data_IF_585599426517
#
_entry.id   IF_585599426517
#
_cell.length_a   1.000
_cell.length_b   1.000
_cell.length_c   1.000
_cell.angle_alpha   90.00
_cell.angle_beta   90.00
_cell.angle_gamma   90.00
#
_symmetry.space_group_name_H-M   'P 1'
#
loop_
_entity.id
_entity.type
_entity.pdbx_description
1 polymer ?
#
# COMPACT_ATOMS: atom_id res chain seq x y z
N UNK A 1 -11.94 -16.41 -61.52
CA UNK A 1 -11.39 -16.58 -60.48
C UNK A 1 -10.66 -15.44 -60.00
N UNK A 2 -10.82 -14.53 -59.40
CA UNK A 2 -10.44 -12.92 -58.61
C UNK A 2 -9.92 -13.05 -57.14
N UNK A 3 -8.02 -13.48 -57.29
CA UNK A 3 -7.93 -13.76 -55.78
C UNK A 3 -7.74 -12.63 -54.82
N UNK A 4 -8.47 -12.22 -53.98
CA UNK A 4 -8.48 -11.57 -52.88
C UNK A 4 -6.91 -11.45 -51.96
N UNK A 5 -6.00 -10.15 -52.47
CA UNK A 5 -5.07 -9.92 -51.75
C UNK A 5 -5.10 -9.04 -50.43
N UNK A 6 -5.26 -10.08 -49.34
CA UNK A 6 -5.01 -9.59 -47.75
C UNK A 6 -3.77 -8.35 -47.32
N UNK A 7 -3.93 -7.46 -47.34
CA UNK A 7 -2.75 -6.48 -46.96
C UNK A 7 -2.85 -6.66 -44.84
N UNK A 8 -1.93 -7.15 -44.62
CA UNK A 8 -1.86 -7.13 -43.03
C UNK A 8 -0.79 -6.02 -43.13
N UNK A 9 -1.43 -4.88 -42.36
CA UNK A 9 -0.91 -3.71 -41.98
C UNK A 9 0.12 -3.85 -40.76
N UNK A 10 1.83 -4.03 -41.23
CA UNK A 10 2.21 -4.29 -39.63
C UNK A 10 2.62 -2.78 -39.79
N UNK A 11 2.11 -2.17 -38.76
CA UNK A 11 2.68 -1.20 -38.23
C UNK A 11 4.16 -1.17 -37.37
N UNK A 12 5.17 -0.84 -37.75
CA UNK A 12 6.43 -0.89 -37.26
C UNK A 12 6.71 0.37 -36.17
N UNK A 13 6.38 1.11 -35.38
CA UNK A 13 7.03 2.15 -34.77
C UNK A 13 8.45 2.35 -34.61
N UNK A 14 9.04 2.72 -35.34
CA UNK A 14 10.65 3.41 -34.87
C UNK A 14 10.59 3.84 -34.20
N UNK A 15 11.04 3.48 -32.56
CA UNK A 15 11.33 4.44 -31.38
C UNK A 15 12.36 5.15 -31.58
N UNK A 16 12.88 6.55 -31.98
CA UNK A 16 13.66 6.80 -32.07
C UNK A 16 14.35 7.37 -30.59
N UNK A 17 15.66 6.75 -29.85
CA UNK A 17 16.34 7.15 -28.17
C UNK A 17 16.91 8.21 -28.85
N UNK A 18 16.40 9.26 -28.13
CA UNK A 18 16.38 10.66 -27.29
C UNK A 18 16.60 9.85 -25.78
N UNK A 19 17.88 9.99 -25.39
CA UNK A 19 17.81 9.83 -23.94
C UNK A 19 17.26 10.77 -23.21
N UNK A 20 15.75 10.07 -22.57
CA UNK A 20 15.04 10.66 -21.53
C UNK A 20 14.90 9.55 -20.56
N UNK A 21 15.09 9.75 -19.09
CA UNK A 21 14.01 8.98 -17.86
C UNK A 21 13.04 8.27 -18.60
N UNK A 22 12.57 6.69 -18.79
CA UNK A 22 11.77 6.60 -18.76
C UNK A 22 11.10 6.15 -17.83
N UNK A 23 9.78 6.59 -17.69
CA UNK A 23 8.64 6.66 -16.91
C UNK A 23 8.07 5.32 -17.41
N UNK A 24 8.51 4.05 -17.11
CA UNK A 24 7.38 2.99 -17.52
C UNK A 24 6.20 3.03 -16.84
N UNK A 25 5.16 3.49 -17.02
CA UNK A 25 4.17 3.35 -16.68
C UNK A 25 3.50 2.04 -16.98
N UNK A 26 3.70 1.01 -15.55
CA UNK A 26 3.21 0.18 -15.53
C UNK A 26 1.97 0.07 -15.34
N UNK A 27 1.11 -0.28 -16.51
CA UNK A 27 -0.19 -0.72 -16.78
C UNK A 27 -0.14 -2.02 -15.98
N UNK A 28 -0.45 -2.28 -14.35
CA UNK A 28 -0.76 -3.33 -13.82
C UNK A 28 -1.67 -4.24 -14.78
N UNK A 29 -1.69 -5.61 -14.89
CA UNK A 29 -2.55 -6.72 -15.36
C UNK A 29 -3.95 -6.69 -14.20
N UNK A 30 -4.67 -6.98 -15.11
CA UNK A 30 -6.22 -7.56 -14.36
C UNK A 30 -6.55 -9.23 -13.97
N UNK A 31 -7.19 -8.80 -13.03
CA UNK A 31 -7.20 -9.96 -12.55
C UNK A 31 -9.07 -10.11 -11.92
N UNK A 32 -9.42 -11.26 -11.89
CA UNK A 32 -10.73 -11.63 -11.06
C UNK A 32 -10.86 -12.56 -10.19
N UNK A 33 -11.51 -11.93 -8.88
CA UNK A 33 -11.26 -13.02 -8.18
C UNK A 33 -11.66 -14.45 -8.25
N UNK A 34 -11.90 -15.24 -7.50
CA UNK A 34 -12.09 -17.00 -7.67
C UNK A 34 -13.27 -17.63 -6.33
N UNK A 35 -13.97 -18.15 -6.74
CA UNK A 35 -14.76 -18.31 -5.73
C UNK A 35 -14.18 -19.99 -5.39
N UNK A 36 -14.45 -20.33 -3.83
CA UNK A 36 -14.52 -19.21 -2.47
C UNK A 36 -13.32 -18.85 -1.73
N UNK A 37 -12.99 -17.40 -1.90
CA UNK A 37 -11.99 -16.92 -1.19
C UNK A 37 -12.31 -16.03 0.11
N UNK A 38 -13.09 -16.92 0.82
CA UNK A 38 -13.92 -16.11 1.99
C UNK A 38 -12.91 -16.10 3.72
N UNK A 39 -11.74 -17.00 3.41
CA UNK A 39 -10.52 -17.01 4.13
C UNK A 39 -9.39 -16.52 3.72
N UNK A 40 -8.25 -16.15 4.87
CA UNK A 40 -7.10 -15.41 4.36
C UNK A 40 -6.15 -17.33 3.96
N UNK A 41 -6.62 -18.35 4.20
CA UNK A 41 -5.72 -19.47 3.77
C UNK A 41 -6.20 -19.98 1.92
N UNK A 42 -7.31 -19.29 1.77
CA UNK A 42 -7.62 -19.01 0.22
C UNK A 42 -8.34 -18.34 -0.37
N UNK A 43 -6.84 -17.12 0.19
CA UNK A 43 -7.00 -16.05 -0.21
C UNK A 43 -6.66 -15.66 -1.62
N UNK A 44 -7.12 -14.81 -2.98
CA UNK A 44 -6.92 -14.88 -4.33
C UNK A 44 -5.20 -13.57 -4.07
N UNK A 45 -4.40 -14.18 -5.00
CA UNK A 45 -3.07 -13.90 -5.39
C UNK A 45 -3.47 -12.64 -5.96
N UNK A 46 -2.96 -11.08 -5.35
CA UNK A 46 -2.66 -10.08 -6.61
C UNK A 46 -1.25 -9.85 -6.53
N UNK A 47 -0.85 -9.39 -7.97
CA UNK A 47 0.70 -9.07 -7.64
C UNK A 47 0.36 -7.72 -7.54
N UNK A 48 1.84 -7.24 -6.81
CA UNK A 48 1.44 -5.87 -7.09
C UNK A 48 1.48 -4.82 -7.63
N UNK A 49 1.23 -3.65 -7.69
CA UNK A 49 0.70 -2.83 -9.07
C UNK A 49 -0.20 -3.27 -10.08
N UNK A 50 -0.84 -4.25 -9.92
CA UNK A 50 -1.88 -5.23 -10.28
C UNK A 50 -3.31 -4.88 -9.41
N UNK A 51 -3.96 -5.05 -10.28
CA UNK A 51 -5.94 -5.14 -10.09
C UNK A 51 -6.68 -5.94 -9.87
N UNK A 52 -6.91 -6.37 -9.23
CA UNK A 52 -7.91 -7.74 -8.80
C UNK A 52 -9.23 -6.80 -8.46
N UNK A 53 -10.62 -8.10 -9.60
CA UNK A 53 -11.70 -7.17 -9.39
C UNK A 53 -12.73 -8.25 -8.45
N UNK A 54 -13.38 -7.75 -7.79
CA UNK A 54 -14.55 -8.69 -7.25
C UNK A 54 -15.88 -8.52 -7.50
N UNK A 55 -16.65 -9.20 -7.12
CA UNK A 55 -18.41 -8.54 -7.04
C UNK A 55 -18.87 -9.43 -5.38
N UNK A 56 -18.91 -8.01 -4.72
CA UNK A 56 -19.92 -8.54 -3.15
C UNK A 56 -20.67 -9.07 -3.37
N UNK A 57 -20.97 -10.34 -2.18
CA UNK A 57 -22.25 -11.04 -2.30
C UNK A 57 -22.86 -10.87 -0.38
N UNK A 58 -24.02 -11.47 -0.35
CA UNK A 58 -24.43 -11.01 0.97
C UNK A 58 -23.35 -12.39 1.89
N UNK A 59 -22.85 -12.01 3.52
CA UNK A 59 -22.05 -13.00 4.43
C UNK A 59 -21.11 -13.46 3.36
N UNK A 60 -20.16 -12.87 2.46
CA UNK A 60 -19.14 -13.28 1.75
C UNK A 60 -18.24 -12.53 1.89
N UNK A 61 -16.93 -12.62 2.50
CA UNK A 61 -15.95 -11.39 2.79
C UNK A 61 -15.22 -12.15 1.75
N UNK A 62 -14.46 -11.35 0.78
CA UNK A 62 -13.57 -11.81 -0.16
C UNK A 62 -12.15 -11.38 0.79
N UNK A 63 -10.77 -12.33 0.56
CA UNK A 63 -9.82 -12.26 0.78
C UNK A 63 -8.23 -12.06 -0.89
N UNK A 64 -7.97 -11.10 -0.30
CA UNK A 64 -6.87 -10.92 -1.41
C UNK A 64 -5.61 -10.89 -0.61
N UNK A 65 -4.39 -11.62 -1.08
CA UNK A 65 -3.03 -11.66 -0.60
C UNK A 65 -1.99 -11.02 -1.68
N UNK A 66 -1.15 -10.28 -1.07
CA UNK A 66 -0.11 -9.78 -2.10
C UNK A 66 1.44 -10.06 -1.43
N UNK A 67 2.52 -9.99 -2.08
CA UNK A 67 3.46 -10.37 -1.42
C UNK A 67 4.58 -9.18 -1.70
N UNK A 68 5.24 -9.08 -0.48
CA UNK A 68 6.75 -7.74 -0.66
C UNK A 68 8.06 -8.46 -0.66
N UNK A 69 9.12 -8.49 -1.47
CA UNK A 69 9.94 -9.33 -1.55
C UNK A 69 11.22 -8.85 -0.58
N UNK A 70 10.93 -7.42 -0.72
CA UNK A 70 11.66 -6.40 0.38
C UNK A 70 11.21 -5.29 0.48
N UNK A 71 11.25 -4.69 2.00
CA UNK A 71 10.84 -3.17 2.51
C UNK A 71 10.66 -2.23 1.39
N UNK A 72 9.00 -1.80 1.44
CA UNK A 72 8.91 -1.06 0.46
C UNK A 72 7.52 0.08 0.76
N UNK A 73 7.18 1.08 0.34
CA UNK A 73 6.20 1.76 0.02
C UNK A 73 4.80 1.48 -0.45
N UNK A 74 3.83 1.02 0.39
CA UNK A 74 2.34 0.76 -0.50
C UNK A 74 1.42 1.81 0.09
N UNK A 75 0.52 1.62 -0.89
CA UNK A 75 -0.98 2.16 -0.53
C UNK A 75 -1.99 0.94 -1.22
N UNK A 76 -2.65 0.84 -0.52
CA UNK A 76 -3.68 0.03 -1.19
C UNK A 76 -5.06 0.81 -1.28
N UNK A 77 -5.28 0.89 -2.91
CA UNK A 77 -6.00 1.40 -3.64
C UNK A 77 -7.73 0.51 -3.76
N UNK A 78 -9.08 0.83 -3.21
CA UNK A 78 -10.36 0.35 -3.46
C UNK A 78 -10.94 1.17 -4.68
N UNK A 79 -11.67 0.45 -5.17
CA UNK A 79 -12.43 1.44 -6.44
C UNK A 79 -13.49 0.60 -6.72
N UNK A 80 -14.76 1.43 -6.69
CA UNK A 80 -15.88 1.28 -7.27
C UNK A 80 -16.57 2.07 -8.29
N UNK A 81 -17.95 1.67 -8.56
CA UNK A 81 -18.97 2.56 -9.41
C UNK A 81 -19.28 3.66 -7.99
N UNK A 82 -19.14 4.91 -8.25
CA UNK A 82 -19.91 5.30 -7.27
C UNK A 82 -21.49 5.06 -7.49
N UNK A 83 -21.92 5.84 -6.26
CA UNK A 83 -23.90 5.12 -6.38
C UNK A 83 -24.38 6.33 -5.55
N UNK A 84 -25.33 7.03 -5.51
CA UNK A 84 -26.34 7.55 -4.71
C UNK A 84 -26.89 6.49 -4.05
N UNK A 85 -26.88 5.90 -2.59
CA UNK A 85 -26.94 5.16 -2.11
C UNK A 85 -26.39 4.69 -0.68
N UNK A 86 -27.34 4.45 0.80
CA UNK A 86 -26.64 4.58 1.96
C UNK A 86 -26.33 2.93 1.85
N UNK A 87 -24.82 2.71 2.16
CA UNK A 87 -24.75 1.70 1.66
C UNK A 87 -22.95 1.57 2.13
N UNK A 88 -22.26 0.92 2.13
CA UNK A 88 -20.31 0.84 3.26
C UNK A 88 -20.38 -0.55 2.47
N UNK A 89 -18.59 -0.51 2.36
CA UNK A 89 -17.80 -1.29 1.97
C UNK A 89 -16.84 -1.47 3.55
N UNK A 90 -16.57 -2.51 3.84
CA UNK A 90 -15.74 -2.33 5.06
C UNK A 90 -13.92 -3.26 4.28
N UNK A 91 -13.25 -1.95 4.33
CA UNK A 91 -11.91 -2.66 3.89
C UNK A 91 -10.66 -2.42 4.87
N UNK A 92 -10.38 -3.52 4.79
CA UNK A 92 -8.85 -3.99 5.94
C UNK A 92 -8.21 -4.37 5.83
N UNK A 93 -6.85 -4.02 6.01
CA UNK A 93 -5.34 -4.24 5.67
C UNK A 93 -5.17 -5.22 6.62
N UNK A 94 -4.35 -6.39 6.36
CA UNK A 94 -3.78 -7.23 7.36
C UNK A 94 -2.31 -7.62 7.13
N UNK A 95 -1.65 -7.59 7.52
CA UNK A 95 -0.15 -8.20 7.89
C UNK A 95 -0.43 -9.64 8.35
N UNK A 96 0.49 -10.89 7.48
CA UNK A 96 0.88 -11.98 7.92
C UNK A 96 2.06 -12.49 9.15
N UNK A 97 1.36 -13.03 9.83
CA UNK A 97 2.23 -13.41 11.87
C UNK A 97 3.03 -14.32 11.32
N UNK A 98 2.62 -15.39 10.71
CA UNK A 98 3.06 -16.73 10.75
C UNK A 98 1.88 -17.98 11.57
N UNK A 99 1.98 -18.85 11.00
CA UNK A 99 1.56 -19.78 11.90
C UNK A 99 -0.44 -19.79 11.64
N UNK A 100 -0.94 -19.18 10.72
CA UNK A 100 -2.44 -18.79 10.73
C UNK A 100 -2.87 -17.58 11.29
N UNK A 101 -1.91 -16.82 12.08
CA UNK A 101 -1.62 -15.21 12.57
C UNK A 101 -1.47 -14.36 11.36
N UNK A 102 -2.78 -13.43 11.87
CA UNK A 102 -2.40 -11.80 11.13
C UNK A 102 -2.88 -10.80 12.15
N UNK A 103 -2.13 -9.67 11.86
CA UNK A 103 -2.28 -8.46 12.57
C UNK A 103 -3.04 -7.40 11.99
N UNK A 104 -4.07 -6.72 11.58
CA UNK A 104 -4.46 -5.28 11.61
C UNK A 104 -3.62 -4.34 11.43
N UNK A 105 -3.04 -4.08 10.20
CA UNK A 105 -2.84 -2.74 10.26
C UNK A 105 -3.41 -1.13 10.05
N UNK A 106 -4.45 -1.73 9.14
CA UNK A 106 -5.43 -0.22 8.59
C UNK A 106 -6.90 -1.00 8.42
N UNK A 107 -7.80 -0.02 8.71
CA UNK A 107 -9.45 -0.09 8.23
C UNK A 107 -10.05 0.81 7.56
N UNK A 108 -10.66 0.63 6.82
CA UNK A 108 -11.55 1.71 6.49
C UNK A 108 -12.85 1.39 5.88
N UNK A 109 -14.54 2.53 6.71
CA UNK A 109 -15.22 2.33 5.94
C UNK A 109 -15.06 3.63 4.97
N UNK A 110 -15.67 2.46 3.70
CA UNK A 110 -15.68 3.42 2.09
C UNK A 110 -17.63 3.39 1.66
N UNK A 111 -17.69 4.56 1.76
CA UNK A 111 -19.08 4.56 1.71
C UNK A 111 -19.95 4.64 -0.11
N UNK A 112 -20.83 3.79 -0.44
CA UNK A 112 -21.11 4.27 -1.65
C UNK A 112 -20.88 5.62 -2.69
N UNK A 113 -21.40 6.33 -1.48
CA UNK A 113 -21.25 8.04 -2.58
C UNK A 113 -19.82 8.55 -2.43
N UNK A 114 -18.63 7.73 -2.00
CA UNK A 114 -17.54 8.17 -1.82
C UNK A 114 -16.58 7.63 -3.53
N UNK A 115 -17.03 6.51 -3.92
CA UNK A 115 -16.09 5.88 -5.17
C UNK A 115 -14.57 5.52 -4.84
N UNK A 116 -13.90 5.64 -5.57
CA UNK A 116 -12.05 5.45 -5.20
C UNK A 116 -12.03 5.43 -3.40
N UNK A 117 -11.49 5.23 -2.89
CA UNK A 117 -10.45 5.35 -1.95
C UNK A 117 -8.73 4.54 -1.84
N UNK A 118 -8.28 5.39 -1.38
CA UNK A 118 -6.71 5.01 -1.31
C UNK A 118 -6.25 5.27 0.30
N UNK A 119 -5.75 4.30 1.00
CA UNK A 119 -5.10 4.17 1.86
C UNK A 119 -3.62 5.15 2.20
N UNK A 120 -3.74 5.71 3.20
CA UNK A 120 -2.47 6.43 3.45
C UNK A 120 -1.10 5.48 3.07
N UNK A 121 -0.16 6.38 2.79
CA UNK A 121 1.03 5.45 2.41
C UNK A 121 1.33 4.71 3.89
N UNK A 122 1.91 2.99 3.51
CA UNK A 122 2.57 2.48 4.78
C UNK A 122 4.20 1.98 4.44
N UNK A 123 5.20 2.26 4.95
CA UNK A 123 6.18 1.18 4.66
C UNK A 123 6.56 0.25 5.36
N UNK A 124 6.01 -0.72 4.60
CA UNK A 124 6.00 -2.13 4.94
C UNK A 124 7.21 -3.27 4.69
N UNK A 125 7.78 -3.84 5.75
CA UNK A 125 8.94 -4.45 5.65
C UNK A 125 8.22 -6.06 4.25
N UNK A 126 9.65 -6.89 4.06
CA UNK A 126 8.73 -7.77 3.31
C UNK A 126 8.44 -8.88 3.52
N UNK A 127 7.09 -9.04 2.97
CA UNK A 127 6.10 -10.16 3.85
C UNK A 127 5.20 -10.44 3.14
N UNK A 128 4.08 -11.34 3.47
CA UNK A 128 2.99 -11.54 2.98
C UNK A 128 1.72 -10.55 3.76
N UNK A 129 0.91 -10.11 3.08
CA UNK A 129 -0.42 -9.27 3.46
C UNK A 129 -1.38 -9.55 2.63
N UNK A 130 -2.67 -9.02 3.46
CA UNK A 130 -4.05 -9.60 3.14
C UNK A 130 -4.66 -8.48 3.23
N UNK A 131 -5.73 -8.08 2.26
CA UNK A 131 -6.51 -6.94 1.97
C UNK A 131 -8.23 -7.63 2.03
N UNK A 132 -9.20 -7.72 3.28
CA UNK A 132 -10.36 -8.22 3.45
C UNK A 132 -11.30 -7.26 2.61
N UNK A 133 -11.96 -7.68 2.10
CA UNK A 133 -13.36 -6.83 1.47
C UNK A 133 -14.52 -7.45 1.85
N UNK A 134 -15.78 -6.75 2.59
CA UNK A 134 -17.11 -7.24 2.12
C UNK A 134 -17.88 -5.77 2.58
N UNK A 135 -19.18 -6.22 1.93
CA UNK A 135 -20.33 -4.65 2.21
C UNK A 135 -21.53 -4.83 2.87
N UNK A 136 -22.21 -4.30 3.29
CA UNK A 136 -23.34 -4.48 3.40
C UNK A 136 -24.58 -4.91 2.29
N UNK A 137 -25.86 -4.66 2.96
CA UNK A 137 -26.57 -5.38 1.90
C UNK A 137 -26.90 -4.57 0.40
N UNK A 138 -26.42 -2.85 0.81
CA UNK A 138 -26.70 -2.06 0.06
C UNK A 138 -25.68 -2.24 -1.37
N UNK A 139 -24.43 -2.92 -1.09
CA UNK A 139 -23.00 -2.99 -1.50
C UNK A 139 -23.41 -4.28 -2.03
N UNK A 140 -24.21 -5.13 -1.93
CA UNK A 140 -24.08 -6.26 -2.56
C UNK A 140 -24.53 -6.39 -3.93
N UNK A 141 -23.72 -7.56 -4.38
CA UNK A 141 -24.08 -7.29 -6.60
C UNK A 141 -23.01 -6.24 -7.24
N UNK A 142 -22.54 -5.74 -6.67
CA UNK A 142 -21.77 -4.47 -7.22
C UNK A 142 -20.51 -4.80 -7.45
N UNK A 143 -19.56 -4.50 -8.26
CA UNK A 143 -18.61 -4.90 -8.69
C UNK A 143 -17.34 -3.78 -7.48
N UNK A 144 -16.30 -4.25 -7.19
CA UNK A 144 -15.22 -3.17 -7.28
C UNK A 144 -13.86 -3.85 -7.34
N UNK A 145 -12.46 -2.80 -7.30
CA UNK A 145 -11.57 -3.22 -7.25
C UNK A 145 -10.34 -3.12 -6.14
N UNK A 146 -9.52 -4.17 -6.02
CA UNK A 146 -8.32 -4.03 -4.74
C UNK A 146 -6.61 -3.75 -5.94
N UNK A 147 -6.53 -3.09 -5.77
CA UNK A 147 -4.97 -2.43 -5.90
C UNK A 147 -3.86 -2.16 -4.90
N UNK A 148 -2.59 -3.52 -4.92
CA UNK A 148 -1.80 -2.92 -4.20
C UNK A 148 -0.80 -2.30 -4.50
N UNK A 149 -0.77 -0.94 -4.71
CA UNK A 149 0.10 -0.18 -5.37
C UNK A 149 1.54 -0.02 -4.23
N UNK A 150 2.76 -0.29 -5.05
CA UNK A 150 3.86 -0.63 -4.38
C UNK A 150 5.24 0.04 -5.11
N UNK A 151 6.21 0.68 -4.46
CA UNK A 151 7.11 1.61 -4.93
C UNK A 151 8.44 1.24 -3.89
N UNK A 152 9.18 0.76 -4.32
CA UNK A 152 10.80 0.81 -3.96
C UNK A 152 11.52 1.57 -3.34
N UNK A 153 11.48 2.02 -2.15
CA UNK A 153 11.99 3.35 -1.91
C UNK A 153 13.01 3.37 -0.28
N UNK A 154 14.32 3.38 -0.48
CA UNK A 154 15.16 3.09 0.24
C UNK A 154 15.07 4.34 1.65
N UNK A 155 14.64 5.24 0.83
CA UNK A 155 14.00 6.57 2.34
C UNK A 155 12.83 6.76 3.06
N UNK A 156 11.90 5.93 3.19
CA UNK A 156 10.59 5.33 3.65
C UNK A 156 10.92 4.94 4.89
N UNK A 157 10.22 5.14 5.84
CA UNK A 157 10.17 4.26 6.92
C UNK A 157 9.63 2.62 6.86
N UNK A 158 9.85 1.80 7.63
CA UNK A 158 9.97 0.80 7.94
C UNK A 158 9.10 0.23 8.70
N UNK A 159 7.78 -0.06 8.64
CA UNK A 159 6.65 -0.19 9.82
C UNK A 159 7.24 -1.64 10.17
N UNK A 160 6.72 -2.36 11.48
CA UNK A 160 6.50 -1.70 12.86
C UNK A 160 7.93 -1.02 13.45
N UNK A 161 7.98 0.21 13.36
CA UNK A 161 9.30 0.85 14.08
C UNK A 161 9.07 1.63 15.57
N UNK A 162 7.56 0.93 16.00
CA UNK A 162 7.05 1.84 17.40
C UNK A 162 7.72 1.90 18.49
N UNK A 163 8.67 1.13 18.30
CA UNK A 163 9.95 1.17 19.91
C UNK A 163 11.08 1.73 19.16
N UNK A 164 11.79 1.64 19.92
CA UNK A 164 13.31 2.08 20.02
C UNK A 164 14.55 0.82 19.53
N UNK A 165 13.54 -0.50 20.40
CA UNK A 165 14.08 -1.25 19.61
C UNK A 165 14.15 -2.02 18.42
N UNK A 166 12.81 -1.14 17.71
CA UNK A 166 12.31 -2.00 15.89
C UNK A 166 13.28 -0.54 15.01
N UNK A 167 13.25 0.73 16.05
CA UNK A 167 13.92 2.11 15.77
C UNK A 167 14.66 1.90 13.99
N UNK A 168 13.80 2.31 13.26
CA UNK A 168 14.73 2.84 11.70
C UNK A 168 15.95 3.60 11.78
N UNK A 169 16.73 3.09 10.68
CA UNK A 169 18.08 3.79 11.08
C UNK A 169 18.15 5.15 10.19
N UNK A 170 18.66 6.44 10.72
CA UNK A 170 18.45 7.65 10.15
C UNK A 170 19.89 8.14 9.72
N UNK A 171 20.19 7.80 8.96
CA UNK A 171 21.84 8.04 7.53
C UNK A 171 21.70 9.79 7.91
N UNK A 172 23.31 10.07 8.59
CA UNK A 172 23.69 11.79 8.76
C UNK A 172 23.20 12.26 6.98
N UNK A 173 22.58 13.64 6.86
CA UNK A 173 22.19 14.03 5.59
C UNK A 173 21.40 13.52 4.67
N UNK A 174 20.53 12.60 5.64
CA UNK A 174 19.66 11.89 4.83
C UNK A 174 18.07 12.21 5.40
N UNK A 175 17.42 12.44 4.58
CA UNK A 175 15.99 12.66 4.46
C UNK A 175 14.88 11.22 5.18
N UNK A 176 14.34 10.96 5.78
CA UNK A 176 13.47 9.66 6.02
C UNK A 176 12.46 10.32 6.08
N UNK A 177 11.60 10.05 4.95
CA UNK A 177 9.95 9.84 4.90
C UNK A 177 9.18 8.97 5.85
N UNK A 178 8.24 9.18 6.09
CA UNK A 178 6.86 8.89 7.16
C UNK A 178 5.82 8.84 7.27
N UNK A 179 4.49 7.93 7.40
CA UNK A 179 3.19 9.18 8.13
C UNK A 179 2.79 8.36 9.41
N UNK A 180 2.60 9.46 10.07
CA UNK A 180 1.96 9.21 11.10
C UNK A 180 0.70 8.79 11.36
N UNK A 181 0.19 7.94 11.88
CA UNK A 181 -1.22 7.75 12.35
C UNK A 181 -1.36 7.44 14.07
N UNK A 182 -2.73 7.41 13.85
CA UNK A 182 -2.90 7.25 15.63
C UNK A 182 -2.54 6.52 16.31
N UNK A 183 -1.62 6.41 17.43
CA UNK A 183 -1.48 5.52 18.34
C UNK A 183 0.16 4.86 17.58
N UNK A 184 0.80 5.58 16.63
CA UNK A 184 1.75 5.05 15.97
C UNK A 184 3.10 5.37 15.95
N UNK A 185 3.74 5.66 17.33
CA UNK A 185 4.77 6.32 17.25
C UNK A 185 6.24 6.26 16.45
N UNK A 186 6.60 6.72 15.38
CA UNK A 186 7.83 6.54 14.73
C UNK A 186 9.43 6.80 15.46
N UNK A 187 9.90 5.55 15.71
CA UNK A 187 11.04 5.42 16.28
C UNK A 187 12.50 5.38 14.59
N UNK A 188 12.87 6.47 15.28
CA UNK A 188 14.58 6.51 14.06
C UNK A 188 15.54 6.28 15.11
N UNK A 189 16.79 5.87 14.97
CA UNK A 189 17.97 5.81 15.22
C UNK A 189 19.41 6.10 14.35
N UNK A 190 20.21 7.22 14.83
CA UNK A 190 21.42 7.50 14.92
C UNK A 190 22.71 7.02 15.54
N UNK A 191 24.02 6.51 15.39
CA UNK A 191 24.78 6.50 16.13
C UNK A 191 25.86 7.57 15.27
N UNK A 192 26.44 7.88 16.35
CA UNK A 192 27.81 8.64 16.99
C UNK A 192 28.90 7.62 16.96
N UNK A 193 30.04 7.96 16.28
CA UNK A 193 31.17 7.32 16.61
C UNK A 193 32.20 7.98 17.25
N UNK A 194 31.99 9.44 17.16
CA UNK A 194 33.03 10.05 18.43
C UNK A 194 31.72 11.64 18.99
N UNK A 195 32.15 12.08 20.04
CA UNK A 195 31.41 13.81 20.43
C UNK A 195 31.45 14.48 19.36
N UNK A 196 29.91 14.91 19.02
CA UNK A 196 29.82 15.56 17.79
C UNK A 196 28.77 16.72 18.00
N UNK A 197 28.63 17.69 17.48
CA UNK A 197 27.48 18.51 17.66
C UNK A 197 26.14 18.00 16.58
N UNK A 198 24.76 17.61 16.91
CA UNK A 198 23.99 16.74 15.85
C UNK A 198 23.06 18.31 16.30
N UNK A 199 22.12 18.38 15.02
CA UNK A 199 20.74 19.12 14.59
C UNK A 199 20.27 17.95 13.92
N UNK A 200 18.74 17.99 14.66
CA UNK A 200 17.79 16.86 13.81
C UNK A 200 17.02 18.20 13.50
N UNK A 201 16.47 18.02 11.76
CA UNK A 201 15.65 18.92 11.53
C UNK A 201 14.18 17.81 10.44
N UNK A 202 12.96 18.07 11.47
CA UNK A 202 11.74 17.39 10.90
C UNK A 202 10.72 18.30 10.41
N UNK A 203 10.47 17.97 9.34
CA UNK A 203 9.60 18.97 8.34
C UNK A 203 8.04 17.84 7.85
N UNK A 204 6.91 18.44 7.54
CA UNK A 204 5.63 18.32 7.96
C UNK A 204 5.08 18.61 6.59
N UNK A 205 3.66 18.20 5.80
CA UNK A 205 3.13 18.76 5.34
C UNK A 205 1.79 19.69 5.99
N UNK A 206 2.41 21.17 5.68
CA UNK A 206 0.88 21.94 6.69
C UNK A 206 -0.05 21.32 5.78
N UNK A 207 -1.35 21.11 7.16
CA UNK A 207 -2.23 20.95 7.47
C UNK A 207 -3.37 21.75 7.84
N UNK A 208 -4.90 22.20 7.67
CA UNK A 208 -5.79 23.02 8.17
C UNK A 208 -5.98 22.61 9.13
N UNK A 209 -5.71 21.46 9.73
CA UNK A 209 -6.26 20.95 11.16
C UNK A 209 -5.69 21.08 12.27
N UNK A 210 -5.98 21.36 12.97
CA UNK A 210 -5.79 21.70 14.48
C UNK A 210 -4.43 20.05 14.92
N UNK A 211 -3.25 20.18 15.07
CA UNK A 211 -2.80 18.61 15.44
C UNK A 211 -1.24 19.65 15.97
N UNK A 212 -0.87 18.58 16.65
CA UNK A 212 0.64 18.87 17.66
C UNK A 212 1.82 17.59 17.31
N UNK A 213 2.71 17.60 16.25
CA UNK A 213 3.94 17.06 16.25
C UNK A 213 4.57 17.24 17.79
N UNK A 214 4.88 15.85 18.36
CA UNK A 214 6.11 15.58 19.44
C UNK A 214 7.23 15.32 18.41
N UNK A 215 8.40 15.74 18.56
CA UNK A 215 9.91 15.40 17.91
C UNK A 215 10.16 15.43 20.03
N UNK A 216 10.94 14.06 19.65
CA UNK A 216 12.03 13.87 21.18
C UNK A 216 13.10 13.34 20.95
N UNK A 217 14.25 13.69 21.10
CA UNK A 217 15.34 13.27 20.97
C UNK A 217 15.89 12.57 22.22
N UNK A 218 16.49 11.41 22.50
CA UNK A 218 16.70 10.38 23.45
C UNK A 218 18.22 10.24 23.16
N UNK A 219 18.59 10.21 24.34
CA UNK A 219 20.36 9.69 24.19
C UNK A 219 19.80 7.99 25.02
N UNK A 220 20.46 7.01 24.10
CA UNK A 220 20.63 5.95 24.73
C UNK A 220 21.40 5.47 25.55
N UNK A 221 21.26 5.08 26.93
CA UNK A 221 22.07 5.11 27.57
C UNK A 221 22.68 3.53 27.53
N UNK A 222 23.64 3.02 26.67
CA UNK A 222 24.42 1.89 26.64
C UNK A 222 25.10 1.66 27.82
N UNK A 223 25.13 1.45 28.80
CA UNK A 223 25.77 0.92 30.09
C UNK A 223 27.00 0.23 29.64
N UNK A 224 28.01 0.55 29.40
CA UNK A 224 29.14 -0.55 29.13
C UNK A 224 29.79 -1.23 30.26
#
# INVERSE_FOLDING_TARGET
MKRVLSFALSLVMLLSITGGLGLTAYAGDTYYETEDNDDYSSADYVPVNSTIYGVCREYDPDWYKFTLSSPAKVNVQFSFNRADADGVWHVIVYKYDGDGDYSQIDDKNVYLYDGTYTFPSMGLPAGTYFVRVYGDYAACGRQYGVTPKCSYVSNWETEFNDSYTAADPLNFGKTRYGVCRDYDPDWYKFKLNAAATVSVSFSHTKSSADGVWHVIVYLSLIHI
#
